data_IF_620588599081
#
_entry.id   IF_620588599081
#
_cell.length_a   1.000
_cell.length_b   1.000
_cell.length_c   1.000
_cell.angle_alpha   90.00
_cell.angle_beta   90.00
_cell.angle_gamma   90.00
#
_symmetry.space_group_name_H-M   'P 1'
#
loop_
_entity.id
_entity.type
_entity.pdbx_description
1 polymer ?
#
# COMPACT_ATOMS: atom_id res chain seq x y z
N UNK A 1 -32.84 -32.16 4.60
CA UNK A 1 -31.89 -32.45 4.72
C UNK A 1 -31.42 -31.67 5.20
N UNK A 2 -30.95 -31.28 6.27
CA UNK A 2 -30.10 -30.35 7.39
C UNK A 2 -28.91 -30.88 6.68
N UNK A 3 -27.94 -29.60 6.01
CA UNK A 3 -26.73 -29.63 6.06
C UNK A 3 -25.96 -28.99 6.84
N UNK A 4 -25.67 -29.29 7.58
CA UNK A 4 -24.46 -28.99 8.86
C UNK A 4 -22.77 -28.46 8.05
N UNK A 5 -22.49 -27.09 8.37
CA UNK A 5 -21.26 -26.45 8.13
C UNK A 5 -20.90 -25.93 9.23
N UNK A 6 -19.44 -26.78 9.22
CA UNK A 6 -18.42 -25.76 10.29
C UNK A 6 -17.50 -25.37 9.46
N UNK A 7 -16.64 -24.26 10.13
CA UNK A 7 -15.41 -23.41 9.45
C UNK A 7 -14.67 -23.14 10.78
N UNK A 8 -13.45 -23.71 10.81
CA UNK A 8 -12.37 -23.31 11.76
C UNK A 8 -11.16 -22.47 11.15
N UNK A 9 -10.80 -21.30 11.57
CA UNK A 9 -9.61 -21.11 10.80
C UNK A 9 -8.53 -19.94 12.19
N UNK A 10 -7.97 -19.62 11.88
CA UNK A 10 -6.80 -19.15 12.60
C UNK A 10 -5.43 -18.09 11.47
N UNK A 11 -5.28 -17.21 12.05
CA UNK A 11 -4.02 -16.10 11.39
C UNK A 11 -3.04 -15.63 12.42
N UNK A 12 -1.51 -15.86 12.17
CA UNK A 12 -0.79 -15.38 12.85
C UNK A 12 0.30 -14.46 12.24
N UNK A 13 0.39 -13.38 12.16
CA UNK A 13 1.20 -12.51 11.78
C UNK A 13 2.11 -11.90 12.60
N UNK A 14 3.28 -12.20 12.42
CA UNK A 14 4.32 -11.72 12.82
C UNK A 14 5.58 -10.58 11.75
N UNK A 15 5.62 -9.35 12.35
CA UNK A 15 6.14 -8.50 11.99
C UNK A 15 7.43 -7.70 12.69
N UNK A 16 8.15 -7.56 12.13
CA UNK A 16 9.60 -6.58 12.27
C UNK A 16 9.98 -5.74 11.33
N UNK A 17 10.39 -4.79 12.16
CA UNK A 17 10.40 -2.78 11.56
C UNK A 17 11.77 -2.83 12.10
N UNK A 18 13.06 -2.32 11.36
CA UNK A 18 14.15 -1.63 11.80
C UNK A 18 14.08 -0.35 10.52
N UNK A 19 14.54 0.48 11.11
CA UNK A 19 14.46 1.87 10.28
C UNK A 19 15.85 2.81 11.34
N UNK A 20 16.25 3.35 10.29
CA UNK A 20 17.27 4.48 10.68
C UNK A 20 17.37 5.45 9.81
N UNK A 21 17.13 7.12 10.06
CA UNK A 21 17.11 8.19 9.24
C UNK A 21 18.39 8.96 9.77
N UNK A 22 18.56 10.18 9.29
CA UNK A 22 19.44 10.89 9.47
C UNK A 22 19.23 12.10 8.91
N UNK A 23 19.14 13.36 9.28
CA UNK A 23 19.17 14.43 8.69
C UNK A 23 20.01 15.95 9.16
N UNK A 24 20.36 16.46 7.55
CA UNK A 24 21.32 17.30 8.16
C UNK A 24 20.89 18.77 7.42
N UNK A 25 21.34 19.63 8.23
CA UNK A 25 21.00 20.82 7.95
C UNK A 25 22.30 21.56 6.89
N UNK A 26 22.45 21.85 5.44
CA UNK A 26 23.74 21.97 5.05
C UNK A 26 23.56 23.34 4.58
N UNK A 27 23.27 24.36 5.16
CA UNK A 27 22.83 25.73 4.95
C UNK A 27 21.58 26.16 6.30
N UNK A 28 21.95 27.61 6.01
CA UNK A 28 20.35 28.52 6.71
C UNK A 28 19.53 27.97 5.97
N UNK A 29 19.08 27.51 4.71
CA UNK A 29 18.29 27.34 3.74
C UNK A 29 17.87 25.88 3.23
N UNK A 30 19.46 24.99 3.32
CA UNK A 30 19.28 23.79 2.47
C UNK A 30 19.27 22.93 3.51
N UNK A 31 18.46 21.65 3.48
CA UNK A 31 18.28 20.56 4.02
C UNK A 31 18.56 19.79 3.31
N UNK A 32 18.65 18.18 3.97
CA UNK A 32 19.35 16.69 3.36
C UNK A 32 18.76 16.03 4.45
N UNK A 33 17.56 15.02 3.89
CA UNK A 33 17.04 13.66 4.82
C UNK A 33 18.00 12.32 3.60
N UNK A 34 18.26 11.52 4.59
CA UNK A 34 18.21 10.29 4.01
C UNK A 34 18.20 8.87 4.85
N UNK A 35 17.76 7.85 4.40
CA UNK A 35 17.52 6.57 5.67
C UNK A 35 17.26 5.58 4.76
N UNK A 36 17.42 4.26 5.78
CA UNK A 36 17.58 3.24 5.23
C UNK A 36 16.24 2.74 5.93
N UNK A 37 15.54 1.60 6.00
CA UNK A 37 14.64 0.26 6.30
C UNK A 37 14.26 -0.75 6.06
N UNK A 38 13.92 -1.14 6.77
CA UNK A 38 13.72 -3.05 7.02
C UNK A 38 12.88 -3.82 7.32
N UNK A 39 11.85 -4.20 6.52
CA UNK A 39 11.01 -4.88 7.53
C UNK A 39 10.88 -6.54 6.66
N UNK A 40 10.64 -7.16 8.07
CA UNK A 40 10.53 -8.70 7.40
C UNK A 40 8.42 -8.99 8.29
N UNK A 41 7.86 -9.58 7.53
CA UNK A 41 6.68 -10.30 7.69
C UNK A 41 6.32 -11.79 7.99
N UNK A 42 6.12 -12.51 8.48
CA UNK A 42 5.74 -13.53 8.59
C UNK A 42 4.26 -14.03 8.64
N UNK A 43 3.45 -14.10 7.88
CA UNK A 43 2.40 -14.91 7.85
C UNK A 43 1.66 -16.47 7.85
N UNK A 44 1.01 -16.68 9.04
CA UNK A 44 0.43 -18.07 8.89
C UNK A 44 -0.51 -18.12 9.00
N UNK A 45 -1.63 -19.24 8.11
CA UNK A 45 -3.08 -19.29 8.16
C UNK A 45 -3.00 -20.51 8.14
N UNK A 46 -4.26 -20.78 8.49
CA UNK A 46 -4.85 -22.14 8.50
C UNK A 46 -6.35 -22.45 8.38
N UNK A 47 -7.29 -23.11 8.00
CA UNK A 47 -9.03 -23.21 7.70
C UNK A 47 -9.07 -24.60 7.29
N UNK A 48 -9.80 -25.11 8.45
CA UNK A 48 -10.60 -26.59 8.20
C UNK A 48 -11.79 -25.89 7.70
N UNK A 49 -12.47 -26.16 6.88
CA UNK A 49 -14.12 -26.39 6.71
C UNK A 49 -14.09 -27.97 6.58
N UNK A 50 -15.70 -27.83 7.15
CA UNK A 50 -16.54 -29.46 7.55
C UNK A 50 -17.52 -29.27 7.10
N UNK A 51 -18.32 -30.42 6.28
CA UNK A 51 -19.47 -29.92 5.78
C UNK A 51 -20.14 -31.33 5.73
N UNK A 52 -21.34 -31.84 6.52
CA UNK A 52 -22.11 -32.88 6.71
C UNK A 52 -23.38 -32.56 6.03
N UNK A 53 -23.37 -33.54 4.79
CA UNK A 53 -24.81 -33.98 4.01
C UNK A 53 -24.45 -35.55 3.20
N UNK A 54 -24.41 -35.86 4.51
CA UNK A 54 -24.73 -37.51 4.21
C UNK A 54 -22.78 -38.25 4.47
N UNK A 55 -22.08 -37.42 3.66
CA UNK A 55 -21.15 -38.08 4.30
C UNK A 55 -20.38 -36.88 4.55
N UNK A 56 -19.47 -36.79 5.60
CA UNK A 56 -18.23 -35.95 5.97
C UNK A 56 -17.76 -35.42 5.28
N UNK A 57 -17.76 -34.23 4.35
CA UNK A 57 -16.43 -33.90 3.61
C UNK A 57 -15.45 -33.11 4.39
N UNK A 58 -14.02 -32.72 4.69
CA UNK A 58 -13.67 -32.20 5.35
C UNK A 58 -12.30 -31.78 4.43
N UNK A 59 -11.97 -30.59 4.21
CA UNK A 59 -10.35 -29.98 3.76
C UNK A 59 -10.33 -28.95 4.67
N UNK A 60 -8.78 -28.92 5.01
CA UNK A 60 -7.64 -28.15 5.84
C UNK A 60 -6.91 -27.08 4.74
N UNK A 61 -6.69 -26.29 4.81
CA UNK A 61 -6.27 -25.09 3.99
C UNK A 61 -4.93 -25.10 4.88
N UNK A 62 -3.50 -24.44 4.23
CA UNK A 62 -2.27 -24.14 4.58
C UNK A 62 -2.16 -23.03 4.27
N UNK A 63 -1.38 -21.94 4.81
CA UNK A 63 -0.51 -21.13 3.82
C UNK A 63 0.79 -20.69 4.83
N UNK A 64 1.65 -20.07 4.24
CA UNK A 64 2.61 -19.71 4.99
C UNK A 64 3.66 -18.65 3.82
N UNK A 65 3.45 -17.22 3.93
CA UNK A 65 3.81 -16.12 3.27
C UNK A 65 4.91 -15.77 3.86
N UNK A 66 5.98 -15.27 3.61
CA UNK A 66 6.67 -14.25 4.28
C UNK A 66 7.25 -12.87 3.09
N UNK A 67 7.13 -12.16 3.75
CA UNK A 67 7.16 -10.83 3.09
C UNK A 67 8.58 -9.99 3.40
N UNK A 68 9.18 -9.17 2.89
CA UNK A 68 10.19 -8.31 3.05
C UNK A 68 10.28 -7.16 2.38
N UNK A 69 10.75 -6.35 2.81
CA UNK A 69 10.85 -4.87 2.08
C UNK A 69 12.21 -3.82 3.25
N UNK A 70 12.76 -4.17 1.44
CA UNK A 70 14.29 -3.18 2.08
C UNK A 70 13.85 -1.71 1.26
N UNK A 71 14.46 -0.87 1.74
CA UNK A 71 13.96 0.61 1.39
C UNK A 71 14.93 1.56 1.84
N UNK A 72 15.56 2.55 1.18
CA UNK A 72 16.18 3.70 1.22
C UNK A 72 15.60 4.65 0.39
N UNK A 73 15.52 6.14 1.56
CA UNK A 73 15.12 7.46 0.97
C UNK A 73 16.06 8.37 1.07
N UNK A 74 16.42 9.28 -0.22
CA UNK A 74 16.66 10.81 0.21
C UNK A 74 15.75 11.42 0.00
N UNK A 75 16.01 12.67 0.70
CA UNK A 75 15.27 13.76 0.19
C UNK A 75 16.54 15.22 0.18
N UNK A 76 15.50 15.81 -0.12
CA UNK A 76 16.77 17.70 -0.44
C UNK A 76 15.48 18.99 -0.56
N UNK A 77 15.53 19.61 0.55
CA UNK A 77 14.76 20.58 0.61
C UNK A 77 15.78 22.02 0.48
N UNK A 78 14.59 22.93 0.18
CA UNK A 78 14.99 24.45 0.32
C UNK A 78 13.99 25.12 1.13
N UNK A 79 14.46 26.15 1.96
CA UNK A 79 13.25 27.12 2.60
C UNK A 79 14.19 28.74 2.50
N UNK A 80 13.66 29.21 1.60
CA UNK A 80 14.23 30.62 1.67
C UNK A 80 13.44 31.77 2.09
N UNK A 81 14.00 32.67 2.35
CA UNK A 81 13.90 33.70 3.51
C UNK A 81 12.78 34.31 2.72
N UNK A 82 11.90 34.57 1.64
CA UNK A 82 10.68 34.95 1.06
C UNK A 82 9.62 34.11 1.77
N UNK A 83 9.53 33.16 2.21
CA UNK A 83 8.51 31.77 1.92
C UNK A 83 8.29 30.99 1.12
N UNK A 84 9.22 31.33 0.18
CA UNK A 84 9.24 29.97 -1.29
C UNK A 84 9.32 28.94 -0.32
N UNK A 85 9.64 27.93 -0.69
CA UNK A 85 9.72 26.56 0.13
C UNK A 85 9.68 25.44 -1.52
N UNK A 86 10.48 24.50 -1.56
CA UNK A 86 10.61 23.61 -2.30
C UNK A 86 11.17 22.05 -1.86
N UNK A 87 11.00 20.86 -1.75
CA UNK A 87 11.25 19.64 -1.20
C UNK A 87 11.04 18.89 -2.77
N UNK A 88 12.10 17.92 -2.66
CA UNK A 88 11.79 16.53 -3.45
C UNK A 88 12.33 15.32 -2.82
N UNK A 89 12.16 14.48 -2.51
CA UNK A 89 12.65 13.20 -2.16
C UNK A 89 12.07 11.69 -2.95
N UNK A 90 12.61 11.01 -3.33
CA UNK A 90 12.73 9.20 -3.80
C UNK A 90 12.84 8.51 -2.96
N UNK A 91 12.20 7.46 -2.36
CA UNK A 91 12.24 5.99 -2.01
C UNK A 91 12.59 5.36 -3.00
N UNK A 92 13.75 4.66 -2.70
CA UNK A 92 13.78 3.09 -3.66
C UNK A 92 13.66 2.06 -2.22
N UNK A 93 12.68 0.84 -3.05
CA UNK A 93 12.24 -0.22 -2.35
C UNK A 93 12.65 -1.46 -3.27
N UNK A 94 13.29 -2.46 -2.67
CA UNK A 94 13.09 -3.66 -3.04
C UNK A 94 11.92 -4.18 -2.06
N UNK A 95 10.58 -5.31 -2.81
CA UNK A 95 9.97 -5.31 -2.48
C UNK A 95 9.80 -7.41 -2.21
N UNK A 96 9.95 -8.52 -1.39
CA UNK A 96 9.12 -9.45 -2.23
C UNK A 96 8.03 -10.26 -0.95
N UNK A 97 7.59 -10.93 -1.72
CA UNK A 97 6.55 -12.00 -0.88
C UNK A 97 6.37 -13.52 -1.89
N UNK A 98 6.65 -14.07 -1.43
CA UNK A 98 6.69 -15.92 -2.25
C UNK A 98 7.32 -15.35 -2.91
N UNK A 99 6.83 -15.69 -4.38
CA UNK A 99 7.92 -15.73 -5.86
C UNK A 99 7.99 -14.40 -5.92
N UNK A 100 7.30 -13.58 -5.38
CA UNK A 100 6.80 -12.45 -6.12
C UNK A 100 8.10 -10.99 -5.92
N UNK A 101 8.85 -10.37 -6.74
CA UNK A 101 10.13 -9.67 -6.07
C UNK A 101 10.18 -8.60 -6.91
N UNK A 102 10.09 -7.23 -6.74
CA UNK A 102 10.15 -6.07 -7.51
C UNK A 102 10.92 -4.72 -7.18
N UNK A 103 11.48 -4.07 -7.56
CA UNK A 103 12.42 -2.92 -7.44
C UNK A 103 11.61 -1.73 -7.85
N UNK A 104 11.45 -0.90 -7.00
CA UNK A 104 10.27 0.24 -7.22
C UNK A 104 11.16 1.48 -6.53
N UNK A 105 10.79 2.78 -7.32
CA UNK A 105 11.22 4.00 -7.11
C UNK A 105 9.57 5.21 -7.40
N UNK A 106 9.41 5.44 -5.74
CA UNK A 106 8.73 6.47 -5.03
C UNK A 106 8.94 7.81 -5.55
N UNK A 107 8.70 8.63 -6.00
CA UNK A 107 9.39 10.10 -6.41
C UNK A 107 8.21 10.93 -5.64
N UNK A 108 8.71 11.79 -4.64
CA UNK A 108 7.78 12.64 -4.31
C UNK A 108 8.54 14.46 -4.24
N UNK A 109 7.48 15.59 -4.45
CA UNK A 109 8.14 16.31 -4.51
C UNK A 109 6.78 17.55 -4.42
N UNK A 110 7.38 18.54 -3.24
CA UNK A 110 6.11 19.81 -3.51
C UNK A 110 7.15 21.51 -3.27
N UNK A 111 6.38 22.09 -3.78
CA UNK A 111 6.67 23.33 -4.17
C UNK A 111 5.59 24.14 -3.75
N UNK A 112 6.33 25.31 -2.79
CA UNK A 112 5.65 26.95 -1.99
C UNK A 112 6.39 27.84 -2.57
N UNK A 113 5.11 28.25 -3.92
CA UNK A 113 6.02 29.26 -4.54
C UNK A 113 5.39 30.67 -3.68
N UNK A 114 5.75 31.50 -2.72
CA UNK A 114 5.09 32.83 -2.57
C UNK A 114 5.78 34.07 -3.12
N UNK A 115 4.84 34.35 -4.72
CA UNK A 115 5.11 35.19 -5.08
C UNK A 115 4.93 36.86 -4.65
N UNK A 116 3.69 37.24 -3.67
CA UNK A 116 3.75 37.85 -2.45
C UNK A 116 2.43 37.17 -1.80
N UNK A 117 2.03 37.93 -0.60
CA UNK A 117 1.24 38.04 -0.01
C UNK A 117 -0.33 37.34 -0.16
N UNK A 118 -0.24 37.93 -1.21
CA UNK A 118 -2.14 37.50 -2.40
C UNK A 118 -1.57 36.65 -3.30
N UNK A 119 -0.47 36.23 -3.60
CA UNK A 119 -0.58 35.30 -4.83
C UNK A 119 0.88 34.02 -3.96
N UNK A 120 -0.64 32.64 -3.66
CA UNK A 120 0.62 31.75 -3.54
C UNK A 120 0.30 30.85 -4.41
N UNK A 121 1.34 29.50 -4.72
CA UNK A 121 1.42 28.71 -5.97
C UNK A 121 1.79 27.56 -4.86
N UNK A 122 1.49 26.26 -5.01
CA UNK A 122 1.43 25.27 -4.46
C UNK A 122 1.17 24.44 -5.32
N UNK A 123 2.23 23.24 -5.28
CA UNK A 123 2.12 22.16 -6.59
C UNK A 123 3.24 20.93 -5.40
N UNK A 124 2.45 20.13 -5.36
CA UNK A 124 2.76 18.48 -4.73
C UNK A 124 2.45 17.19 -6.32
N UNK A 125 4.11 16.46 -5.66
CA UNK A 125 3.53 15.13 -6.58
C UNK A 125 3.41 14.22 -4.97
N UNK A 126 3.09 13.18 -4.47
CA UNK A 126 3.19 12.29 -4.04
C UNK A 126 2.92 10.57 -4.56
N UNK A 127 3.76 9.79 -4.26
CA UNK A 127 3.44 8.83 -4.64
C UNK A 127 3.13 7.99 -3.11
N UNK A 128 1.85 7.26 -3.53
CA UNK A 128 1.09 6.33 -2.58
C UNK A 128 1.22 5.00 -1.89
N UNK A 129 1.61 3.66 -2.29
CA UNK A 129 1.32 2.14 -2.25
C UNK A 129 0.62 1.20 -1.16
N UNK A 130 -0.45 0.32 -2.24
CA UNK A 130 -0.82 -0.25 -0.90
C UNK A 130 -0.53 -1.47 -1.71
N UNK A 131 -0.18 -2.42 -0.37
CA UNK A 131 0.03 -3.79 -0.33
C UNK A 131 -1.39 -4.69 -0.75
N UNK A 132 -1.60 -5.70 -1.65
CA UNK A 132 -2.64 -6.80 -1.08
C UNK A 132 -2.49 -7.17 -0.08
N UNK A 133 -3.75 -7.44 0.81
CA UNK A 133 -3.81 -8.17 1.96
C UNK A 133 -3.47 -9.34 2.12
N UNK A 134 -2.60 -10.32 3.03
CA UNK A 134 -2.23 -11.48 3.04
C UNK A 134 -3.73 -12.55 2.38
N UNK A 135 -4.74 -12.04 2.85
CA UNK A 135 -6.16 -12.92 2.40
C UNK A 135 -6.32 -12.85 0.66
N UNK A 136 -6.11 -11.61 0.30
CA UNK A 136 -6.10 -11.38 -1.19
C UNK A 136 -5.40 -12.14 -1.72
N UNK A 137 -4.38 -12.81 -1.45
CA UNK A 137 -3.25 -13.52 -1.93
C UNK A 137 -2.93 -14.94 -1.67
N UNK A 138 -3.81 -15.61 -1.00
CA UNK A 138 -4.57 -16.59 -0.84
C UNK A 138 -4.46 -17.39 -1.96
N UNK A 139 -4.04 -19.15 -2.16
CA UNK A 139 -4.28 -20.01 -3.18
C UNK A 139 -5.51 -20.97 -2.78
N UNK A 140 -5.70 -20.82 -1.65
CA UNK A 140 -6.88 -21.38 -0.90
C UNK A 140 -7.85 -20.50 -1.48
N UNK A 141 -9.47 -21.29 -1.38
CA UNK A 141 -10.68 -20.78 -1.03
C UNK A 141 -10.58 -20.37 0.41
N UNK A 142 -11.77 -19.47 1.36
CA UNK A 142 -12.16 -19.72 2.09
C UNK A 142 -13.10 -19.22 1.89
N UNK A 143 -14.26 -20.13 2.97
CA UNK A 143 -15.71 -19.74 3.04
C UNK A 143 -16.33 -19.18 4.09
N UNK A 144 -17.40 -18.08 3.45
CA UNK A 144 -17.86 -17.50 4.22
C UNK A 144 -18.89 -17.89 4.81
N UNK A 145 -19.52 -17.98 3.98
CA UNK A 145 -20.88 -19.33 4.92
C UNK A 145 -20.96 -20.18 3.51
N UNK A 146 -22.44 -21.18 3.70
CA UNK A 146 -22.70 -22.15 2.85
C UNK A 146 -22.90 -21.80 1.39
N UNK A 147 -22.90 -20.35 1.11
CA UNK A 147 -23.06 -19.81 -0.18
C UNK A 147 -22.06 -19.07 -1.18
N UNK A 148 -20.93 -18.38 0.09
CA UNK A 148 -20.08 -17.45 -0.69
C UNK A 148 -19.15 -18.15 -0.23
N UNK A 149 -18.07 -18.18 -1.38
CA UNK A 149 -16.72 -18.89 -1.27
C UNK A 149 -15.41 -17.16 -1.54
N UNK A 150 -14.25 -17.17 -0.85
CA UNK A 150 -14.04 -15.93 -0.87
C UNK A 150 -12.64 -16.56 -1.72
N UNK A 151 -12.19 -15.99 -2.96
CA UNK A 151 -11.22 -16.48 -3.61
C UNK A 151 -9.77 -15.26 -3.70
N UNK A 152 -8.59 -16.14 -2.92
CA UNK A 152 -7.59 -15.33 -3.25
C UNK A 152 -6.60 -15.47 -4.99
N UNK A 153 -6.06 -13.99 -4.96
CA UNK A 153 -5.13 -14.03 -6.01
C UNK A 153 -3.90 -14.08 -6.13
N UNK A 154 -3.26 -14.97 -5.76
CA UNK A 154 -1.73 -15.43 -5.42
C UNK A 154 -0.94 -14.69 -6.66
N UNK A 155 0.05 -13.72 -6.25
CA UNK A 155 1.11 -13.55 -7.07
C UNK A 155 0.02 -11.67 -7.34
N UNK A 156 -0.80 -11.38 -6.67
CA UNK A 156 -1.04 -9.71 -6.47
C UNK A 156 0.06 -9.21 -6.59
N UNK A 157 0.20 -7.44 -7.19
CA UNK A 157 1.21 -6.96 -7.25
C UNK A 157 0.90 -5.49 -6.44
N UNK A 158 1.85 -4.86 -5.69
CA UNK A 158 1.46 -3.75 -4.73
C UNK A 158 0.81 -2.54 -5.92
N UNK A 159 -0.31 -2.32 -5.77
CA UNK A 159 -0.87 -1.02 -6.42
C UNK A 159 0.04 0.40 -5.71
N UNK A 160 0.19 1.15 -6.98
CA UNK A 160 1.02 2.41 -6.91
C UNK A 160 -0.11 3.63 -7.68
N UNK A 161 -0.04 4.59 -6.64
CA UNK A 161 -1.03 5.71 -6.63
C UNK A 161 0.04 6.80 -7.14
N UNK A 162 0.24 7.99 -8.62
CA UNK A 162 0.64 8.96 -8.53
C UNK A 162 -0.29 9.67 -8.23
N UNK A 163 -0.04 10.90 -7.26
CA UNK A 163 -1.04 11.73 -6.57
C UNK A 163 -0.40 13.25 -6.97
N UNK A 164 -0.87 14.07 -8.51
CA UNK A 164 -0.62 15.98 -8.66
C UNK A 164 -1.65 16.18 -8.17
N UNK A 165 -0.97 17.50 -7.62
CA UNK A 165 -2.00 18.25 -6.98
C UNK A 165 -1.23 19.85 -7.22
N UNK A 166 -2.44 20.83 -7.69
CA UNK A 166 -1.83 22.14 -7.65
C UNK A 166 -2.79 22.94 -7.23
N UNK A 167 -2.56 23.92 -6.75
CA UNK A 167 -3.33 25.18 -5.95
C UNK A 167 -2.63 26.22 -6.06
N UNK A 168 -4.05 26.75 -6.33
CA UNK A 168 -3.61 28.69 -5.94
C UNK A 168 -4.24 29.43 -5.63
N UNK A 169 -3.64 30.01 -4.44
CA UNK A 169 -4.28 31.48 -3.38
C UNK A 169 -4.32 32.51 -3.76
N UNK A 170 -5.50 33.06 -4.32
CA UNK A 170 -5.61 34.53 -4.85
C UNK A 170 -6.45 35.54 -3.30
N UNK A 171 -5.04 35.96 -3.18
CA UNK A 171 -5.32 37.57 -2.21
C UNK A 171 -5.81 36.39 -0.87
N UNK A 172 -5.72 35.22 -0.13
CA UNK A 172 -6.23 34.88 0.59
C UNK A 172 -7.76 34.33 0.70
N UNK A 173 -8.75 34.58 -0.08
CA UNK A 173 -9.74 34.64 -0.29
C UNK A 173 -10.27 33.41 -1.32
N UNK A 174 -9.34 33.63 -2.13
CA UNK A 174 -10.25 32.83 -3.48
C UNK A 174 -8.91 31.34 -3.34
N UNK A 175 -9.66 29.72 -3.56
CA UNK A 175 -8.44 28.90 -3.83
C UNK A 175 -9.25 27.89 -5.16
N UNK A 176 -8.04 28.01 -6.01
CA UNK A 176 -8.50 26.97 -7.17
C UNK A 176 -7.50 25.95 -6.81
N UNK A 177 -8.01 24.59 -7.15
CA UNK A 177 -7.15 23.03 -7.00
C UNK A 177 -7.64 22.33 -8.45
N UNK A 178 -6.86 21.94 -8.54
CA UNK A 178 -6.22 21.22 -9.76
C UNK A 178 -5.54 19.61 -8.85
N UNK A 179 -6.48 18.57 -9.60
CA UNK A 179 -5.57 17.25 -8.87
C UNK A 179 -5.50 16.25 -10.41
N UNK A 180 -4.70 15.83 -10.43
CA UNK A 180 -4.33 14.16 -11.27
C UNK A 180 -4.08 13.26 -10.25
N UNK A 181 -4.65 11.82 -10.83
CA UNK A 181 -4.14 10.62 -10.09
C UNK A 181 -4.03 9.62 -10.97
N UNK A 182 -3.11 9.06 -11.22
CA UNK A 182 -2.68 7.94 -12.23
C UNK A 182 -2.21 6.61 -11.03
N UNK A 183 -3.40 5.82 -11.38
CA UNK A 183 -2.71 4.54 -10.57
C UNK A 183 -2.05 2.99 -11.27
N UNK A 184 -1.57 2.41 -10.81
CA UNK A 184 -0.76 1.77 -11.57
C UNK A 184 -0.79 -0.04 -10.93
N UNK A 185 -1.30 -1.30 -11.52
CA UNK A 185 -1.34 -2.29 -10.64
C UNK A 185 -2.54 -2.53 -10.18
N UNK A 186 -3.61 -1.86 -10.31
CA UNK A 186 -4.72 -1.37 -9.23
C UNK A 186 -5.83 -3.04 -9.01
N UNK A 187 -6.27 -3.33 -8.31
CA UNK A 187 -6.64 -4.90 -7.38
C UNK A 187 -7.79 -4.40 -7.21
N UNK A 188 -9.25 -4.89 -7.12
CA UNK A 188 -10.58 -4.39 -5.95
C UNK A 188 -10.82 -6.33 -5.99
N UNK A 189 -11.79 -6.46 -4.72
CA UNK A 189 -12.67 -7.33 -4.62
C UNK A 189 -13.72 -7.31 -5.12
N UNK A 190 -14.20 -8.21 -6.44
CA UNK A 190 -15.40 -8.02 -7.05
C UNK A 190 -16.34 -9.20 -6.78
N UNK A 191 -17.83 -8.79 -6.16
CA UNK A 191 -18.39 -10.24 -6.28
C UNK A 191 -18.79 -10.97 -7.64
N UNK A 192 -18.74 -12.16 -7.61
CA UNK A 192 -19.00 -13.19 -8.59
C UNK A 192 -19.82 -14.24 -8.35
N UNK A 193 -21.70 -14.69 -9.06
CA UNK A 193 -21.72 -15.43 -8.97
C UNK A 193 -21.75 -16.09 -9.88
N UNK A 194 -21.45 -17.60 -9.47
CA UNK A 194 -21.58 -18.59 -10.31
C UNK A 194 -22.36 -19.25 -11.07
N UNK A 195 -22.43 -19.59 -12.51
CA UNK A 195 -23.38 -19.87 -13.40
C UNK A 195 -23.69 -22.01 -12.68
N UNK A 196 -22.85 -22.31 -12.94
CA UNK A 196 -22.56 -23.47 -12.76
C UNK A 196 -22.89 -24.49 -11.19
N UNK A 197 -23.06 -23.37 -10.00
CA UNK A 197 -23.57 -23.91 -8.95
C UNK A 197 -24.36 -23.18 -8.44
N UNK A 198 -25.84 -23.67 -8.80
CA UNK A 198 -26.98 -23.30 -8.00
C UNK A 198 -27.55 -23.91 -7.13
#
# INVERSE_FOLDING_TARGET
DLSRFSMVGGQRIERYSVYADQKHQLSKEWNLGYGVSYRFAKDRDFQTYSQVTGDIYTQDTYSDLKEQTAGFYVSLGRNYASGTSFSISATGEYYTIGNYHKWAVYPQASLTYLKTPKHIFQLSLSTDKTYPSYWDMQSSVSYLNGYTELWGTPGLKPMTAYNLNGSYILKQKYIFNLFFMHTSDYFVQAPYQSTERR
#
